data_IF_160426946571
#
_entry.id   IF_160426946571
#
_cell.length_a   1.000
_cell.length_b   1.000
_cell.length_c   1.000
_cell.angle_alpha   90.00
_cell.angle_beta   90.00
_cell.angle_gamma   90.00
#
_symmetry.space_group_name_H-M   'P 1'
#
loop_
_entity.id
_entity.type
_entity.pdbx_description
1 polymer ?
#
# COMPACT_ATOMS: atom_id res chain seq x y z
N UNK A 1 20.28 13.16 5.14
CA UNK A 1 20.13 12.46 3.96
C UNK A 1 18.44 12.91 4.06
N UNK A 2 18.12 13.79 3.47
CA UNK A 2 16.26 13.84 3.29
C UNK A 2 15.59 12.70 2.56
N UNK A 3 15.45 11.74 3.55
CA UNK A 3 14.48 10.20 2.32
C UNK A 3 13.17 11.04 2.39
N UNK A 4 13.27 10.95 1.24
CA UNK A 4 11.63 11.38 0.69
C UNK A 4 11.09 10.45 1.08
N UNK A 5 10.35 10.26 2.25
CA UNK A 5 9.44 9.47 2.98
C UNK A 5 7.79 9.41 2.02
N UNK A 6 8.18 9.41 0.42
CA UNK A 6 6.71 8.61 0.27
C UNK A 6 6.73 7.78 -0.58
N UNK A 7 5.60 6.92 -0.03
CA UNK A 7 5.25 5.39 -0.81
C UNK A 7 3.88 6.14 -2.07
N UNK A 8 4.26 5.42 -2.75
CA UNK A 8 2.93 5.51 -4.12
C UNK A 8 2.83 4.40 -4.67
N UNK A 9 1.72 3.95 -5.01
CA UNK A 9 1.15 2.90 -5.13
C UNK A 9 0.97 2.89 -7.03
N UNK A 10 1.44 2.25 -8.25
CA UNK A 10 1.48 2.35 -9.38
C UNK A 10 0.07 2.51 -9.78
N UNK A 11 -0.09 2.85 -11.38
CA UNK A 11 -1.41 3.26 -11.63
C UNK A 11 -2.00 1.93 -12.28
N UNK A 12 -0.98 0.99 -12.23
CA UNK A 12 -1.68 -0.68 -12.95
C UNK A 12 -2.06 -1.35 -11.54
N UNK A 13 -1.47 -1.23 -10.46
CA UNK A 13 -2.38 -1.91 -8.99
C UNK A 13 -3.62 -1.46 -9.20
N UNK A 14 -4.37 -2.04 -9.32
CA UNK A 14 -6.05 -2.35 -8.88
C UNK A 14 -6.10 -2.16 -7.02
N UNK A 15 -7.18 -1.26 -6.22
CA UNK A 15 -7.27 -2.23 -4.92
C UNK A 15 -8.97 -2.56 -4.48
N UNK A 16 -8.73 -3.94 -4.45
CA UNK A 16 -10.18 -4.06 -4.01
C UNK A 16 -10.26 -4.07 -1.99
N UNK A 17 -11.61 -3.63 -1.90
CA UNK A 17 -11.37 -3.99 -0.24
C UNK A 17 -12.98 -4.18 0.07
N UNK A 18 -12.90 -4.62 1.22
CA UNK A 18 -14.76 -4.75 2.08
C UNK A 18 -14.07 -4.74 3.19
N UNK A 19 -14.89 -5.04 4.39
CA UNK A 19 -14.78 -4.88 5.83
C UNK A 19 -13.60 -5.76 6.37
N UNK A 20 -13.17 -6.48 5.42
CA UNK A 20 -12.25 -7.74 6.15
C UNK A 20 -10.97 -8.10 5.81
N UNK A 21 -11.17 -7.64 4.47
CA UNK A 21 -10.20 -7.43 3.43
C UNK A 21 -9.54 -6.11 2.73
N UNK A 22 -8.78 -6.14 2.14
CA UNK A 22 -7.65 -5.61 0.81
C UNK A 22 -7.52 -6.34 0.34
N UNK A 23 -7.54 -6.60 -1.05
CA UNK A 23 -6.92 -6.99 -1.95
C UNK A 23 -5.95 -5.94 -3.11
N UNK A 24 -4.88 -6.27 -3.26
CA UNK A 24 -4.20 -5.46 -3.91
C UNK A 24 -3.65 -6.75 -5.46
N UNK A 25 -4.21 -6.42 -6.75
CA UNK A 25 -3.62 -6.84 -7.99
C UNK A 25 -2.98 -5.67 -9.13
N UNK A 26 -1.71 -6.43 -9.41
CA UNK A 26 -1.07 -6.01 -10.30
C UNK A 26 -1.73 -6.54 -11.76
N UNK A 27 -1.99 -5.47 -12.85
CA UNK A 27 -2.42 -5.95 -14.05
C UNK A 27 -1.48 -6.05 -14.95
N UNK A 28 0.11 -5.88 -14.56
CA UNK A 28 1.25 -6.49 -15.08
C UNK A 28 1.82 -7.65 -15.46
N UNK A 29 1.56 -7.80 -13.93
CA UNK A 29 2.24 -9.23 -13.70
C UNK A 29 1.46 -10.30 -13.27
N UNK A 30 -0.02 -9.96 -13.14
CA UNK A 30 -1.05 -10.77 -12.97
C UNK A 30 -0.96 -11.32 -11.31
N UNK A 31 0.07 -10.59 -10.34
CA UNK A 31 0.12 -10.78 -9.39
C UNK A 31 -1.02 -10.53 -8.10
N UNK A 32 -1.02 -10.79 -7.22
CA UNK A 32 -1.93 -10.16 -5.52
C UNK A 32 -1.47 -10.54 -4.49
N UNK A 33 -1.97 -9.71 -3.97
CA UNK A 33 -1.43 -9.91 -2.43
C UNK A 33 -2.56 -9.56 -1.59
N UNK A 34 -3.34 -10.24 0.05
CA UNK A 34 -4.19 -9.90 0.67
C UNK A 34 -4.10 -9.89 2.27
N UNK A 35 -4.80 -8.75 2.49
CA UNK A 35 -4.34 -8.02 3.74
C UNK A 35 -5.30 -7.98 4.61
N UNK A 36 -5.67 -8.74 5.60
CA UNK A 36 -6.68 -8.15 6.56
C UNK A 36 -6.80 -6.64 6.93
N UNK A 37 -8.02 -6.24 6.89
CA UNK A 37 -8.17 -4.95 6.99
C UNK A 37 -8.10 -4.48 8.80
N UNK A 38 -7.19 -4.38 9.08
CA UNK A 38 -6.56 -3.61 10.50
C UNK A 38 -6.72 -2.22 10.44
N UNK A 39 -6.97 -1.66 11.57
CA UNK A 39 -6.03 -0.53 11.89
C UNK A 39 -4.67 -0.33 12.50
N UNK A 40 -3.79 0.58 11.68
CA UNK A 40 -4.02 1.74 10.87
C UNK A 40 -3.99 1.55 9.49
N UNK A 41 -3.83 0.37 9.05
CA UNK A 41 -3.68 -0.28 7.85
C UNK A 41 -4.63 0.23 6.48
N UNK A 42 -6.60 0.40 7.06
CA UNK A 42 -7.20 0.73 6.29
C UNK A 42 -7.43 2.35 6.60
N UNK A 43 -6.72 3.00 6.92
CA UNK A 43 -6.43 4.31 6.77
C UNK A 43 -5.65 4.78 5.31
N UNK A 44 -4.83 3.91 5.57
CA UNK A 44 -3.64 4.13 3.78
C UNK A 44 -4.06 3.81 2.94
N UNK A 45 -4.50 2.56 2.78
CA UNK A 45 -5.35 1.95 1.96
C UNK A 45 -6.44 3.02 1.26
N UNK A 46 -7.58 3.45 1.83
CA UNK A 46 -8.17 4.82 1.42
C UNK A 46 -7.55 5.62 0.97
N UNK A 47 -6.31 6.22 1.28
CA UNK A 47 -5.54 6.99 1.03
C UNK A 47 -5.25 6.92 -0.50
N UNK A 48 -4.76 5.70 -0.67
CA UNK A 48 -3.58 4.77 -1.68
C UNK A 48 -5.51 4.67 -3.01
N UNK A 49 -6.13 4.64 -2.59
CA UNK A 49 -7.90 4.17 -3.36
C UNK A 49 -7.89 5.64 -3.90
N UNK A 50 -8.09 6.73 -3.11
CA UNK A 50 -8.48 7.79 -3.37
C UNK A 50 -7.71 8.57 -4.60
N UNK A 51 -8.25 8.92 -5.75
CA UNK A 51 -7.42 9.18 -6.98
C UNK A 51 -6.59 10.49 -7.09
N UNK A 52 -7.89 11.76 -6.14
CA UNK A 52 -7.56 12.77 -6.25
C UNK A 52 -5.36 12.85 -5.69
N UNK A 53 -5.44 12.57 -4.71
CA UNK A 53 -4.06 11.73 -4.05
C UNK A 53 -3.46 11.46 -4.67
N UNK A 54 -2.87 10.88 -5.94
CA UNK A 54 -2.09 10.64 -6.94
C UNK A 54 -1.55 9.41 -6.05
N UNK A 55 -2.08 8.44 -5.57
CA UNK A 55 -2.24 7.34 -5.03
C UNK A 55 -1.07 7.36 -4.24
N UNK A 56 -0.27 8.60 -3.24
CA UNK A 56 0.56 8.72 -2.35
C UNK A 56 0.54 8.76 -1.25
N UNK A 57 1.03 8.13 -0.38
CA UNK A 57 1.19 8.31 1.47
C UNK A 57 2.11 8.97 1.63
N UNK A 58 2.88 9.56 2.68
CA UNK A 58 3.94 10.07 3.16
C UNK A 58 4.02 9.25 4.81
N UNK A 59 5.43 8.14 4.66
CA UNK A 59 5.99 6.86 5.64
C UNK A 59 6.59 8.18 6.86
N UNK A 60 5.80 8.63 7.94
CA UNK A 60 6.44 8.74 8.89
C UNK A 60 7.25 7.79 9.53
N UNK A 61 8.32 7.81 10.45
CA UNK A 61 9.13 6.65 11.30
C UNK A 61 8.49 6.13 11.97
N UNK A 62 7.21 6.81 12.75
CA UNK A 62 5.91 6.13 13.77
C UNK A 62 5.14 4.91 12.93
N UNK A 63 4.77 5.78 11.32
CA UNK A 63 3.97 5.07 11.09
C UNK A 63 4.87 3.77 10.33
N UNK A 64 6.15 3.39 10.09
CA UNK A 64 7.06 2.15 9.99
C UNK A 64 6.83 1.56 10.83
N UNK A 65 6.90 1.81 12.22
CA UNK A 65 7.10 1.21 13.51
C UNK A 65 5.69 0.05 13.72
N UNK A 66 5.20 0.18 12.68
CA UNK A 66 3.19 -0.50 12.43
C UNK A 66 3.73 -1.66 11.86
N UNK A 67 3.57 -2.11 12.96
CA UNK A 67 4.41 -4.05 11.74
C UNK A 67 3.23 -4.21 10.56
N UNK A 68 1.59 -3.97 10.62
CA UNK A 68 0.86 -4.06 9.64
C UNK A 68 1.29 -3.54 8.38
N UNK A 69 1.58 -2.22 8.62
CA UNK A 69 2.13 -0.73 7.70
C UNK A 69 3.01 -1.17 6.78
N UNK A 70 4.12 -1.78 8.20
CA UNK A 70 5.37 -1.86 7.07
C UNK A 70 5.50 -3.52 6.46
N UNK A 71 4.60 -4.38 6.48
CA UNK A 71 4.18 -5.31 6.38
C UNK A 71 4.10 -5.28 4.73
N UNK A 72 3.04 -4.03 5.10
CA UNK A 72 2.23 -4.05 3.75
C UNK A 72 2.97 -3.36 2.55
N UNK A 73 3.53 -1.60 3.34
CA UNK A 73 4.66 -1.68 2.35
C UNK A 73 5.50 -2.00 1.54
N UNK A 74 6.58 -3.41 2.46
CA UNK A 74 7.03 -4.09 2.15
C UNK A 74 6.87 -5.22 0.69
N UNK A 75 5.64 -6.14 1.32
CA UNK A 75 5.27 -6.61 -0.13
C UNK A 75 4.75 -6.00 -1.22
N UNK A 76 4.14 -4.73 -1.18
CA UNK A 76 4.07 -4.34 -2.79
C UNK A 76 5.16 -3.87 -3.12
N UNK A 77 6.23 -3.39 -2.52
CA UNK A 77 7.79 -3.51 -3.01
C UNK A 77 7.95 -4.11 -3.51
N UNK A 78 8.55 -5.58 -3.22
CA UNK A 78 8.83 -6.70 -3.71
C UNK A 78 7.93 -7.64 -4.72
N UNK A 79 6.20 -7.30 -4.42
CA UNK A 79 5.72 -8.06 -5.64
C UNK A 79 5.73 -7.38 -6.94
N UNK A 80 5.86 -5.69 -6.83
CA UNK A 80 5.09 -4.94 -8.05
C UNK A 80 6.08 -3.96 -8.59
N UNK A 81 7.12 -4.15 -7.64
CA UNK A 81 8.95 -3.51 -7.78
C UNK A 81 10.09 -4.28 -8.30
N UNK A 82 9.57 -5.35 -7.62
CA UNK A 82 10.59 -6.32 -8.29
C UNK A 82 12.23 -6.23 -7.64
N UNK A 83 12.30 -5.28 -6.02
CA UNK A 83 13.38 -5.20 -5.45
C UNK A 83 13.96 -6.21 -4.67
#
# INVERSE_FOLDING_TARGET
MTTNNIFYLESFVFIFHDNTNVLLYNSITYDSVEFPTTQPLLKFILKLDDPSNMRRIKLSKEIMEDQSVYYFIEKVRELFWGI
#
